data_IF_376885620016
#
_entry.id   IF_376885620016
#
_cell.length_a   1.000
_cell.length_b   1.000
_cell.length_c   1.000
_cell.angle_alpha   90.00
_cell.angle_beta   90.00
_cell.angle_gamma   90.00
#
_symmetry.space_group_name_H-M   'P 1'
#
loop_
_entity.id
_entity.type
_entity.pdbx_description
1 polymer ?
#
# COMPACT_ATOMS: atom_id res chain seq x y z
N UNK A 1 0.81 3.48 -16.90
CA UNK A 1 -0.70 3.37 -16.94
C UNK A 1 -1.47 4.66 -16.31
N UNK A 2 -2.57 5.14 -17.43
CA UNK A 2 -2.89 6.19 -16.53
C UNK A 2 -4.24 5.82 -15.36
N UNK A 3 -5.01 6.72 -14.82
CA UNK A 3 -5.85 6.47 -13.25
C UNK A 3 -6.79 5.79 -14.15
N UNK A 4 -7.73 6.06 -14.94
CA UNK A 4 -9.20 5.63 -16.01
C UNK A 4 -9.00 4.28 -16.06
N UNK A 5 -7.75 3.33 -16.42
CA UNK A 5 -7.40 2.52 -16.89
C UNK A 5 -7.40 1.63 -14.84
N UNK A 6 -6.55 2.04 -14.47
CA UNK A 6 -6.33 1.90 -12.97
C UNK A 6 -8.07 1.18 -12.12
N UNK A 7 -8.61 2.71 -12.32
CA UNK A 7 -9.76 2.50 -11.40
C UNK A 7 -10.96 1.37 -12.17
N UNK A 8 -10.64 1.40 -13.91
CA UNK A 8 -11.54 0.46 -14.15
C UNK A 8 -11.48 -1.11 -13.76
N UNK A 9 -10.32 -1.20 -13.91
CA UNK A 9 -9.62 -2.69 -14.04
C UNK A 9 -9.43 -3.07 -11.91
N UNK A 10 -10.07 -2.16 -11.09
CA UNK A 10 -9.93 -2.22 -9.68
C UNK A 10 -10.38 -3.11 -9.14
N UNK A 11 -10.42 -4.39 -8.38
CA UNK A 11 -11.00 -5.35 -7.49
C UNK A 11 -10.55 -5.18 -5.90
N UNK A 12 -10.24 -4.22 -5.74
CA UNK A 12 -10.17 -4.30 -4.06
C UNK A 12 -9.28 -3.11 -3.72
N UNK A 13 -10.10 -1.63 -3.00
CA UNK A 13 -9.11 -0.85 -2.10
C UNK A 13 -9.35 -0.54 -1.01
N UNK A 14 -8.68 -0.33 -0.20
CA UNK A 14 -8.40 -0.28 1.44
C UNK A 14 -8.25 0.90 1.60
N UNK A 15 -8.42 1.59 3.36
CA UNK A 15 -7.80 2.23 3.83
C UNK A 15 -7.07 2.03 5.30
N UNK A 16 -5.75 1.65 5.07
CA UNK A 16 -4.79 1.35 5.60
C UNK A 16 -3.79 2.18 6.57
N UNK A 17 -2.79 1.57 7.03
CA UNK A 17 -2.35 2.79 7.79
C UNK A 17 -2.40 2.90 9.07
N UNK A 18 -2.29 4.06 10.10
CA UNK A 18 -2.92 3.95 11.34
C UNK A 18 -4.07 4.41 11.01
N UNK A 19 -5.22 4.55 10.63
CA UNK A 19 -6.55 4.05 10.55
C UNK A 19 -6.86 2.54 10.93
N UNK A 20 -6.17 2.11 10.16
CA UNK A 20 -6.20 0.57 10.38
C UNK A 20 -6.18 -0.18 11.24
N UNK A 21 -5.10 0.50 11.54
CA UNK A 21 -4.36 0.02 13.09
C UNK A 21 -5.10 0.56 14.46
N UNK A 22 -5.91 1.54 14.19
CA UNK A 22 -6.61 2.51 15.23
C UNK A 22 -5.88 3.39 16.11
N UNK A 23 -4.68 3.87 15.17
CA UNK A 23 -3.06 4.54 15.92
C UNK A 23 -3.45 5.73 15.88
N UNK A 24 -5.05 6.19 14.44
CA UNK A 24 -4.93 7.94 13.95
C UNK A 24 -5.06 8.45 15.04
N UNK A 25 -4.98 9.45 14.69
CA UNK A 25 -5.31 11.00 15.33
C UNK A 25 -6.10 11.66 14.26
N UNK A 26 -7.02 12.99 15.44
CA UNK A 26 -7.70 14.04 14.28
C UNK A 26 -6.32 14.53 13.38
N UNK A 27 -5.26 14.25 13.30
CA UNK A 27 -4.49 15.13 12.48
C UNK A 27 -3.52 13.95 11.33
N UNK A 28 -4.02 12.71 11.85
CA UNK A 28 -3.58 11.49 10.95
C UNK A 28 -4.08 11.99 9.05
N UNK A 29 -2.76 11.33 8.29
CA UNK A 29 -3.21 11.42 7.20
C UNK A 29 -3.73 9.97 6.71
N UNK A 30 -4.45 9.93 5.58
CA UNK A 30 -4.81 8.50 5.03
C UNK A 30 -4.12 8.09 4.02
N UNK A 31 -3.87 6.83 4.24
CA UNK A 31 -2.90 6.07 3.27
C UNK A 31 -3.77 4.65 3.08
N UNK A 32 -3.80 4.78 1.28
CA UNK A 32 -4.48 3.83 0.28
C UNK A 32 -4.05 2.92 -0.10
N UNK A 33 -4.30 1.47 -0.62
CA UNK A 33 -3.96 0.17 -0.95
C UNK A 33 -4.91 0.05 -1.79
N UNK A 34 -4.70 -0.67 -3.15
CA UNK A 34 -5.71 -1.12 -3.88
C UNK A 34 -4.88 -1.88 -5.01
N UNK A 35 -5.72 -3.22 -5.54
CA UNK A 35 -5.48 -4.01 -6.16
C UNK A 35 -6.58 -3.92 -7.71
N UNK A 36 -5.65 -3.96 -9.11
CA UNK A 36 -6.27 -3.92 -10.13
C UNK A 36 -5.77 -4.96 -11.04
N UNK A 37 -6.98 -5.50 -11.95
CA UNK A 37 -6.41 -6.52 -12.93
C UNK A 37 -6.45 -6.06 -14.31
N UNK A 38 -4.90 -5.32 -14.66
CA UNK A 38 -4.59 -4.58 -15.81
C UNK A 38 -5.75 -5.15 -17.22
N UNK A 39 -4.97 -4.74 -18.61
CA UNK A 39 -6.31 -5.33 -19.68
C UNK A 39 -5.35 -6.08 -20.22
N UNK A 40 -5.92 -7.12 -20.83
CA UNK A 40 -5.50 -8.26 -21.66
C UNK A 40 -4.21 -7.61 -22.80
N UNK A 41 -3.83 -6.62 -23.36
CA UNK A 41 -2.66 -6.23 -23.32
C UNK A 41 -1.12 -6.49 -22.83
N UNK A 42 -1.62 -6.46 -21.53
CA UNK A 42 -0.70 -6.23 -20.23
C UNK A 42 -0.21 -7.81 -19.88
N UNK A 43 -1.18 -8.49 -20.09
CA UNK A 43 -0.93 -10.29 -20.26
C UNK A 43 -0.73 -10.95 -21.24
N UNK A 44 -1.26 -10.60 -22.14
CA UNK A 44 -0.67 -11.59 -24.14
C UNK A 44 0.39 -10.69 -24.76
N UNK A 45 0.66 -9.78 -23.89
CA UNK A 45 1.86 -8.93 -25.06
C UNK A 45 2.99 -8.56 -24.08
N UNK A 46 3.83 -7.21 -24.43
CA UNK A 46 5.14 -7.02 -23.62
C UNK A 46 4.59 -5.97 -23.32
N UNK A 47 4.04 -4.99 -22.67
CA UNK A 47 3.31 -4.07 -21.97
C UNK A 47 3.21 -4.65 -20.67
N UNK A 48 3.91 -4.00 -19.23
CA UNK A 48 3.96 -4.22 -18.36
C UNK A 48 3.60 -3.28 -17.52
N UNK A 49 3.30 -3.60 -16.09
CA UNK A 49 2.48 -2.39 -14.77
C UNK A 49 2.76 -3.40 -13.95
N UNK A 50 3.36 -2.69 -12.69
CA UNK A 50 3.51 -3.43 -11.59
C UNK A 50 2.45 -2.53 -10.37
N UNK A 51 2.68 -1.54 -10.65
CA UNK A 51 1.99 -0.94 -9.49
C UNK A 51 1.83 1.14 -9.94
N UNK A 52 0.53 1.81 -9.84
CA UNK A 52 0.52 2.73 -9.63
C UNK A 52 0.75 3.64 -7.93
N UNK A 53 1.39 4.52 -7.80
CA UNK A 53 1.75 5.26 -6.59
C UNK A 53 1.69 6.81 -6.87
N UNK A 54 1.35 7.20 -8.14
CA UNK A 54 1.09 8.79 -8.70
C UNK A 54 0.03 8.94 -9.68
N UNK A 55 -0.04 10.32 -9.67
CA UNK A 55 -0.78 11.12 -11.37
C UNK A 55 -2.35 10.56 -10.65
N UNK A 56 -2.45 10.57 -9.34
CA UNK A 56 -3.95 10.81 -8.11
C UNK A 56 -4.41 11.52 -8.59
N UNK A 57 -4.01 13.35 -8.77
CA UNK A 57 -4.60 14.72 -9.06
C UNK A 57 -5.29 14.74 -10.60
N UNK A 58 -4.72 13.27 -11.44
CA UNK A 58 -5.56 13.38 -13.02
C UNK A 58 -6.97 13.29 -12.41
N UNK A 59 -8.67 13.28 -13.24
CA UNK A 59 -9.73 12.81 -13.48
C UNK A 59 -9.48 11.39 -14.16
N UNK A 60 -9.90 11.12 -12.36
CA UNK A 60 -10.62 9.34 -12.50
C UNK A 60 -11.67 9.39 -13.46
N UNK A 61 -12.32 7.85 -13.05
CA UNK A 61 -13.93 7.74 -13.87
C UNK A 61 -14.51 8.04 -12.11
N UNK A 62 -14.54 8.75 -11.58
CA UNK A 62 -15.49 9.09 -10.73
C UNK A 62 -15.97 8.57 -9.60
N UNK A 63 -15.65 6.93 -9.54
CA UNK A 63 -16.51 5.83 -8.78
C UNK A 63 -15.45 6.10 -6.96
N UNK A 64 -14.25 6.19 -7.47
CA UNK A 64 -13.63 6.18 -6.26
C UNK A 64 -13.13 7.79 -5.65
N UNK A 65 -13.71 8.31 -5.24
CA UNK A 65 -13.34 10.30 -5.19
C UNK A 65 -12.35 10.18 -4.11
N UNK A 66 -12.22 9.56 -3.04
CA UNK A 66 -11.26 9.19 -1.94
C UNK A 66 -9.62 9.03 -2.40
N UNK A 67 -9.77 8.96 -3.80
CA UNK A 67 -8.62 8.93 -4.64
C UNK A 67 -8.42 10.39 -5.15
N UNK A 68 -9.47 11.04 -5.19
CA UNK A 68 -8.94 12.74 -5.66
C UNK A 68 -7.90 13.07 -4.56
N UNK A 69 -6.70 13.93 -5.00
CA UNK A 69 -5.85 14.74 -4.20
C UNK A 69 -5.61 13.76 -3.46
N UNK A 70 -5.65 12.28 -2.84
CA UNK A 70 -4.93 11.99 -2.52
C UNK A 70 -3.13 12.02 -2.09
N UNK A 71 -2.78 11.89 -1.15
CA UNK A 71 -1.23 12.32 -1.02
C UNK A 71 -0.51 10.54 -1.06
N UNK A 72 -1.15 9.85 -0.87
CA UNK A 72 -0.54 8.63 -0.19
C UNK A 72 -1.52 7.47 -0.43
N UNK A 73 -1.08 7.16 -1.98
CA UNK A 73 -2.33 6.12 -2.59
C UNK A 73 -0.92 5.02 -3.31
N UNK A 74 -1.01 3.73 -3.33
CA UNK A 74 -0.21 2.79 -4.37
C UNK A 74 -1.35 1.32 -4.08
N UNK A 75 -1.33 1.28 -5.64
CA UNK A 75 -2.63 0.21 -6.55
C UNK A 75 -1.73 -0.33 -7.42
N UNK A 76 -1.57 -1.92 -6.98
CA UNK A 76 -1.10 -2.79 -7.51
C UNK A 76 -1.17 -3.58 -8.13
N UNK A 77 -1.07 -3.88 -9.78
CA UNK A 77 -1.26 -5.24 -10.94
C UNK A 77 -0.98 -6.07 -9.72
N UNK A 78 -1.99 -6.92 -9.97
CA UNK A 78 -2.66 -8.36 -8.96
C UNK A 78 -1.60 -9.35 -9.48
N UNK A 79 -0.67 -9.60 -10.42
CA UNK A 79 0.40 -10.38 -10.45
C UNK A 79 1.18 -10.07 -9.33
N UNK A 80 1.91 -8.63 -9.47
CA UNK A 80 2.63 -8.42 -8.62
C UNK A 80 2.12 -8.20 -7.07
N UNK A 81 0.70 -7.82 -6.94
CA UNK A 81 0.15 -8.12 -5.69
C UNK A 81 0.61 -9.53 -5.17
N UNK A 82 0.08 -10.57 -5.63
CA UNK A 82 -0.29 -11.96 -5.68
C UNK A 82 1.70 -12.20 -5.16
N UNK A 83 2.77 -11.54 -6.06
CA UNK A 83 3.45 -11.71 -5.95
C UNK A 83 4.29 -12.38 -4.58
N UNK A 84 4.29 -10.74 -4.23
CA UNK A 84 4.66 -10.00 -2.75
C UNK A 84 3.85 -10.69 -1.59
N UNK A 85 2.86 -11.17 -1.65
CA UNK A 85 1.86 -11.80 -0.51
C UNK A 85 1.90 -13.24 -0.69
N UNK A 86 2.49 -13.92 -2.00
CA UNK A 86 2.95 -15.43 -1.87
C UNK A 86 4.35 -15.44 -0.77
N UNK A 87 5.35 -13.67 -1.20
CA UNK A 87 6.59 -13.96 -0.69
C UNK A 87 6.49 -12.96 0.66
N UNK A 88 5.36 -13.34 1.19
CA UNK A 88 4.82 -13.24 2.86
C UNK A 88 5.35 -11.82 3.17
N UNK A 89 5.29 -10.82 2.07
CA UNK A 89 5.69 -9.18 2.67
C UNK A 89 4.46 -8.49 3.72
N UNK A 90 5.08 -8.38 4.15
CA UNK A 90 4.31 -7.82 6.10
C UNK A 90 3.33 -6.62 5.50
N UNK A 91 3.50 -5.93 4.47
CA UNK A 91 2.53 -4.87 3.90
C UNK A 91 1.85 -5.24 2.90
N UNK A 92 1.78 -6.13 2.48
CA UNK A 92 1.05 -6.34 1.32
C UNK A 92 0.04 -7.33 1.74
N UNK A 93 0.45 -8.18 3.13
CA UNK A 93 -0.33 -9.79 3.41
C UNK A 93 -1.49 -8.58 4.60
N UNK A 94 -0.74 -7.64 5.40
CA UNK A 94 -1.67 -7.14 6.27
C UNK A 94 -3.29 -6.89 4.78
N UNK A 95 -3.06 -6.13 3.91
CA UNK A 95 -4.41 -6.19 3.17
C UNK A 95 -5.15 -7.07 2.67
N UNK A 96 -4.98 -8.40 3.18
CA UNK A 96 -5.93 -9.31 3.02
C UNK A 96 -6.48 -9.55 4.84
N UNK A 97 -6.19 -8.99 5.71
CA UNK A 97 -6.70 -9.29 6.97
C UNK A 97 -7.34 -8.27 7.88
N UNK A 98 -7.42 -6.91 6.66
CA UNK A 98 -8.46 -5.77 7.51
C UNK A 98 -9.76 -5.96 7.44
N UNK A 99 -10.19 -5.50 8.82
CA UNK A 99 -11.72 -5.13 9.25
C UNK A 99 -12.79 -5.37 7.90
N UNK A 100 -13.59 -5.46 7.74
CA UNK A 100 -14.89 -4.95 6.46
C UNK A 100 -14.81 -3.51 6.53
N UNK A 101 -14.84 -3.01 7.01
CA UNK A 101 -14.93 -1.80 7.51
C UNK A 101 -14.00 -1.06 6.55
N UNK A 102 -12.97 -1.24 6.50
CA UNK A 102 -11.46 -0.69 5.90
C UNK A 102 -11.58 -0.77 4.45
N UNK A 103 -12.29 -1.96 3.71
CA UNK A 103 -12.57 -2.25 2.34
C UNK A 103 -13.08 -1.44 1.65
N UNK A 104 -13.05 0.07 1.00
CA UNK A 104 -13.64 1.26 0.32
C UNK A 104 -14.36 0.30 -0.74
N UNK A 105 -13.49 -0.47 -1.21
CA UNK A 105 -13.90 -1.23 -2.52
C UNK A 105 -13.45 -2.40 -2.61
N UNK A 106 -14.77 -3.63 -2.61
CA UNK A 106 -14.49 -5.01 -2.98
C UNK A 106 -15.23 -5.67 -3.78
N UNK A 107 -14.70 -5.94 -5.45
CA UNK A 107 -15.48 -6.74 -6.09
C UNK A 107 -15.79 -8.16 -5.81
N UNK A 108 -16.51 -8.73 -6.34
CA UNK A 108 -16.55 -10.43 -6.64
C UNK A 108 -15.24 -11.32 -6.64
N UNK A 109 -14.45 -10.27 -7.25
CA UNK A 109 -13.11 -11.12 -7.55
C UNK A 109 -11.85 -10.62 -6.33
N UNK A 110 -12.44 -9.57 -5.74
CA UNK A 110 -11.26 -8.96 -4.69
C UNK A 110 -11.99 -10.25 -3.35
N UNK A 111 -13.40 -10.53 -3.55
CA UNK A 111 -13.80 -11.16 -2.43
C UNK A 111 -13.23 -12.35 -2.24
N UNK A 112 -13.21 -12.77 -3.69
CA UNK A 112 -12.43 -14.37 -3.95
C UNK A 112 -11.13 -14.50 -3.71
N UNK A 113 -10.44 -12.94 -4.12
CA UNK A 113 -8.95 -12.99 -3.40
C UNK A 113 -8.64 -13.17 -1.98
N UNK A 114 -9.56 -12.20 -1.13
CA UNK A 114 -9.51 -12.00 0.20
C UNK A 114 -9.90 -13.75 0.48
N UNK A 115 -11.02 -14.63 -0.09
CA UNK A 115 -11.13 -15.56 0.50
C UNK A 115 -9.72 -17.08 0.46
N UNK A 116 -9.14 -16.70 -0.10
CA UNK A 116 -7.63 -16.91 -0.26
C UNK A 116 -6.81 -16.80 0.49
N UNK A 117 -7.26 -15.92 1.40
CA UNK A 117 -5.84 -15.64 2.27
C UNK A 117 -4.99 -16.81 2.97
N UNK A 118 -5.70 -17.44 3.62
CA UNK A 118 -5.19 -18.57 4.53
C UNK A 118 -4.08 -19.30 3.72
N UNK A 119 -4.11 -19.56 2.34
CA UNK A 119 -3.57 -20.09 1.42
C UNK A 119 -1.85 -19.72 0.96
N UNK A 120 -2.12 -18.37 1.40
CA UNK A 120 -0.44 -17.60 1.42
C UNK A 120 0.30 -17.63 2.39
N UNK A 121 -0.38 -17.71 3.47
CA UNK A 121 0.62 -18.16 4.48
C UNK A 121 1.36 -19.17 5.13
N UNK A 122 2.81 -18.99 5.02
CA UNK A 122 3.99 -19.97 5.00
C UNK A 122 4.43 -19.79 5.85
N UNK A 123 5.79 -20.55 5.71
CA UNK A 123 7.24 -20.84 7.11
C UNK A 123 8.14 -19.35 6.36
N UNK A 124 7.91 -19.00 5.50
CA UNK A 124 8.78 -18.13 5.10
C UNK A 124 8.42 -16.56 5.86
N UNK A 125 7.20 -16.51 5.95
CA UNK A 125 6.57 -15.07 7.50
C UNK A 125 7.69 -15.19 8.39
N UNK A 126 8.04 -15.91 9.09
CA UNK A 126 9.00 -15.73 10.08
C UNK A 126 10.12 -14.87 9.69
N UNK A 127 10.93 -14.98 8.46
CA UNK A 127 11.94 -14.69 8.03
C UNK A 127 11.75 -12.78 7.57
N UNK A 128 10.47 -13.02 6.88
CA UNK A 128 9.79 -11.94 6.48
C UNK A 128 9.33 -10.88 7.34
N UNK A 129 8.89 -11.43 8.27
CA UNK A 129 8.32 -10.13 9.52
C UNK A 129 9.42 -9.77 10.16
N UNK A 130 10.37 -10.83 10.55
CA UNK A 130 11.71 -10.55 11.36
C UNK A 130 12.39 -9.34 10.55
N UNK A 131 12.67 -9.77 9.30
CA UNK A 131 13.83 -8.40 8.51
C UNK A 131 12.77 -7.37 8.74
N UNK A 132 11.71 -6.95 8.43
CA UNK A 132 10.26 -5.91 8.48
C UNK A 132 11.28 -5.34 9.47
N UNK A 133 10.51 -5.95 10.56
CA UNK A 133 10.43 -5.32 12.09
C UNK A 133 12.05 -4.36 12.08
N UNK A 134 13.16 -5.50 12.30
CA UNK A 134 14.52 -4.87 12.10
C UNK A 134 14.82 -4.07 10.86
N UNK A 135 14.18 -3.76 10.13
CA UNK A 135 14.17 -2.54 8.97
C UNK A 135 13.44 -0.93 9.71
N UNK A 136 12.52 -1.64 10.05
CA UNK A 136 12.01 -0.45 10.51
C UNK A 136 12.68 0.35 12.01
N UNK A 137 12.96 -0.54 12.86
CA UNK A 137 14.11 -0.25 14.17
C UNK A 137 14.98 0.64 13.51
N UNK A 138 15.95 0.15 12.32
CA UNK A 138 17.13 0.67 11.92
C UNK A 138 16.58 2.37 11.32
N UNK A 139 15.65 2.29 10.56
CA UNK A 139 14.72 3.64 10.24
C UNK A 139 14.80 4.85 10.93
N UNK A 140 14.18 4.00 12.30
CA UNK A 140 13.90 5.11 13.29
C UNK A 140 15.35 5.46 14.20
N UNK A 141 16.18 4.50 14.19
CA UNK A 141 17.30 4.73 14.76
C UNK A 141 18.53 5.76 13.86
N UNK A 142 18.06 5.88 12.26
CA UNK A 142 18.70 6.85 11.73
C UNK A 142 17.84 8.23 11.92
N UNK A 143 16.78 8.12 12.06
CA UNK A 143 15.86 9.36 12.02
C UNK A 143 16.00 10.21 13.35
N UNK A 144 16.44 9.33 14.62
CA UNK A 144 16.77 9.95 15.50
C UNK A 144 18.26 10.76 15.58
N UNK A 145 19.01 10.12 14.73
CA UNK A 145 20.51 10.53 14.73
C UNK A 145 20.50 11.83 13.84
N UNK A 146 19.66 11.83 12.76
CA UNK A 146 19.51 12.97 11.85
C UNK A 146 19.16 14.32 12.90
N UNK A 147 18.07 14.00 13.70
CA UNK A 147 17.19 14.87 14.42
C UNK A 147 18.63 15.65 16.04
N UNK A 148 18.90 14.52 15.93
CA UNK A 148 20.32 15.24 17.01
C UNK A 148 20.68 16.10 16.14
N UNK A 149 21.48 15.98 15.16
CA UNK A 149 22.43 16.45 14.42
C UNK A 149 22.00 17.51 14.13
N UNK A 150 20.73 17.89 13.43
CA UNK A 150 19.57 19.00 13.35
C UNK A 150 19.70 19.84 14.43
N UNK A 151 19.47 19.65 15.51
CA UNK A 151 19.51 20.28 16.87
C UNK A 151 20.48 20.80 17.28
N UNK A 152 21.62 20.17 17.07
CA UNK A 152 23.25 20.27 16.85
C UNK A 152 23.60 21.18 16.20
N UNK A 153 23.32 21.47 14.65
CA UNK A 153 23.55 22.33 13.91
C UNK A 153 22.67 23.61 14.24
N UNK A 154 21.66 23.34 14.59
CA UNK A 154 20.68 24.63 15.11
C UNK A 154 21.27 25.45 15.80
N UNK A 155 21.60 24.87 16.90
CA UNK A 155 22.37 25.58 18.02
C UNK A 155 23.96 26.19 17.86
N UNK A 156 24.46 25.68 16.92
CA UNK A 156 25.88 26.18 16.58
C UNK A 156 25.58 27.83 16.01
N UNK A 157 24.47 28.20 14.55
CA UNK A 157 24.15 28.96 14.00
C UNK A 157 23.65 29.85 14.92
N UNK A 158 22.87 29.48 16.31
CA UNK A 158 22.00 30.79 16.86
C UNK A 158 23.11 30.84 18.17
N UNK A 159 24.33 30.40 18.25
CA UNK A 159 25.39 31.42 18.97
C UNK A 159 26.54 32.20 18.45
#
# INVERSE_FOLDING_TARGET
MDRKTVESGLILLALTGSQAYGTSTPSSDCDYKGVFIAPKDYYLGFKSVEQKDRGWDEPGIGLYPVLDNVKDCVVYELRKFLTLVYNNNPNMLETLWLDSEFYLHLSPVGKKLISYRQAFISQKIRASFAGYAYSQIKRVETQFKKLQTKIFLSLIILT
#
